data_IF_317179866138
#
_entry.id   IF_317179866138
#
_cell.length_a   1.000
_cell.length_b   1.000
_cell.length_c   1.000
_cell.angle_alpha   90.00
_cell.angle_beta   90.00
_cell.angle_gamma   90.00
#
_symmetry.space_group_name_H-M   'P 1'
#
loop_
_entity.id
_entity.type
_entity.pdbx_description
1 polymer ?
#
# COMPACT_ATOMS: atom_id res chain seq x y z
N UNK A 1 4.90 -26.85 -7.59
CA UNK A 1 4.40 -25.80 -8.63
C UNK A 1 3.05 -25.73 -8.80
N UNK A 2 2.26 -25.40 -9.29
CA UNK A 2 0.95 -25.30 -9.96
C UNK A 2 1.00 -25.47 -11.52
N UNK A 3 0.50 -27.41 -11.73
CA UNK A 3 0.89 -27.36 -13.53
C UNK A 3 0.05 -27.77 -13.73
N UNK A 4 0.05 -27.43 -15.10
CA UNK A 4 -1.30 -27.66 -16.41
C UNK A 4 -1.02 -28.91 -17.18
N UNK A 5 -1.69 -29.94 -17.39
CA UNK A 5 -1.13 -30.57 -18.83
C UNK A 5 -2.04 -30.74 -19.45
N UNK A 6 -1.69 -30.36 -20.68
CA UNK A 6 -2.29 -30.56 -22.64
C UNK A 6 -2.18 -31.50 -23.05
N UNK A 7 -3.54 -32.09 -23.46
CA UNK A 7 -3.01 -33.72 -23.80
C UNK A 7 -4.21 -33.45 -25.73
N UNK A 8 -3.24 -33.68 -26.38
CA UNK A 8 -3.63 -34.49 -27.40
C UNK A 8 -4.08 -35.82 -27.30
N UNK A 9 -4.93 -36.85 -27.99
CA UNK A 9 -5.05 -38.07 -27.96
C UNK A 9 -6.56 -38.37 -29.48
N UNK A 10 -5.88 -39.70 -29.80
CA UNK A 10 -6.50 -40.29 -30.53
C UNK A 10 -7.79 -40.91 -29.83
N UNK A 11 -8.70 -41.30 -30.62
CA UNK A 11 -9.67 -42.26 -29.79
C UNK A 11 -8.74 -43.91 -29.76
N UNK A 12 -9.06 -44.31 -28.33
CA UNK A 12 -9.13 -45.83 -28.00
C UNK A 12 -7.44 -45.71 -27.72
N UNK A 13 -7.02 -44.73 -27.81
CA UNK A 13 -5.26 -44.28 -26.80
C UNK A 13 -5.43 -44.88 -25.73
N UNK A 14 -4.72 -46.16 -25.23
CA UNK A 14 -4.69 -47.00 -24.05
C UNK A 14 -4.23 -45.80 -22.61
N UNK A 15 -4.91 -46.36 -21.44
CA UNK A 15 -4.29 -45.28 -20.44
C UNK A 15 -2.67 -45.71 -20.50
N UNK A 16 -2.34 -46.55 -20.36
CA UNK A 16 -0.87 -47.17 -20.26
C UNK A 16 0.21 -45.84 -20.79
N UNK A 17 -0.10 -45.85 -22.50
CA UNK A 17 0.57 -45.19 -23.27
C UNK A 17 0.56 -44.07 -22.40
N UNK A 18 -0.92 -43.09 -22.32
CA UNK A 18 -0.90 -41.76 -21.74
C UNK A 18 -0.34 -41.54 -20.82
N UNK A 19 -0.50 -42.28 -19.84
CA UNK A 19 0.13 -42.31 -18.44
C UNK A 19 1.73 -42.01 -18.65
N UNK A 20 2.81 -43.22 -19.32
CA UNK A 20 3.69 -43.30 -19.57
C UNK A 20 4.49 -41.61 -19.99
N UNK A 21 3.58 -41.47 -21.09
CA UNK A 21 3.55 -39.97 -21.98
C UNK A 21 4.00 -38.48 -20.82
N UNK A 22 2.35 -38.00 -20.00
CA UNK A 22 2.42 -37.35 -19.00
C UNK A 22 3.10 -37.65 -17.85
N UNK A 23 3.53 -38.88 -16.90
CA UNK A 23 4.76 -38.96 -16.44
C UNK A 23 6.34 -38.66 -16.64
N UNK A 24 6.77 -39.17 -17.90
CA UNK A 24 7.64 -38.12 -18.49
C UNK A 24 8.22 -36.94 -18.68
N UNK A 25 6.86 -36.31 -19.00
CA UNK A 25 6.91 -35.04 -19.27
C UNK A 25 6.61 -34.15 -17.43
N UNK A 26 6.10 -34.56 -16.82
CA UNK A 26 6.10 -34.49 -15.44
C UNK A 26 7.47 -34.45 -14.98
N UNK A 27 8.21 -35.56 -15.08
CA UNK A 27 9.31 -35.57 -14.58
C UNK A 27 10.71 -34.54 -14.86
N UNK A 28 10.52 -34.21 -16.05
CA UNK A 28 10.88 -33.13 -17.38
C UNK A 28 10.99 -31.71 -16.61
N UNK A 29 9.21 -31.40 -16.15
CA UNK A 29 9.28 -30.27 -15.16
C UNK A 29 9.36 -29.91 -13.80
N UNK A 30 9.64 -31.14 -13.57
CA UNK A 30 10.21 -31.04 -12.18
C UNK A 30 8.54 -31.09 -11.11
N UNK A 31 9.21 -30.97 -9.47
CA UNK A 31 8.26 -31.06 -8.34
C UNK A 31 7.34 -30.07 -8.91
N UNK A 32 5.85 -30.47 -8.88
CA UNK A 32 4.83 -30.08 -8.64
C UNK A 32 3.62 -30.74 -8.53
N UNK A 33 2.44 -29.91 -8.50
CA UNK A 33 0.87 -30.91 -8.09
C UNK A 33 0.25 -30.42 -9.74
N UNK A 34 -0.06 -31.43 -10.66
CA UNK A 34 -1.35 -31.01 -11.58
C UNK A 34 -2.14 -30.70 -10.82
N UNK A 35 -3.18 -29.51 -11.35
CA UNK A 35 -4.41 -28.98 -11.39
C UNK A 35 -4.93 -29.35 -11.98
N UNK A 36 -4.95 -29.20 -12.98
CA UNK A 36 -5.22 -28.92 -14.52
C UNK A 36 -4.67 -30.26 -15.69
N UNK A 37 -6.10 -31.07 -16.15
CA UNK A 37 -5.52 -31.70 -17.30
C UNK A 37 -6.52 -31.00 -18.77
N UNK A 38 -5.83 -30.46 -19.58
CA UNK A 38 -6.98 -29.46 -20.68
C UNK A 38 -6.48 -30.60 -22.10
N UNK A 39 -8.44 -30.04 -22.60
CA UNK A 39 -7.62 -31.07 -24.05
C UNK A 39 -8.80 -29.86 -24.60
N UNK A 40 -8.78 -30.66 -26.45
CA UNK A 40 -9.84 -30.47 -27.18
C UNK A 40 -11.46 -30.87 -27.22
N UNK A 41 -12.53 -29.86 -27.42
CA UNK A 41 -13.88 -30.56 -26.80
C UNK A 41 -13.88 -31.59 -28.13
N UNK A 42 -14.58 -32.72 -27.71
CA UNK A 42 -15.33 -34.09 -27.67
C UNK A 42 -13.82 -35.10 -27.85
N UNK A 43 -13.05 -34.60 -26.79
CA UNK A 43 -12.04 -35.58 -26.46
C UNK A 43 -12.20 -35.98 -25.19
N UNK A 44 -12.73 -35.16 -23.87
CA UNK A 44 -13.47 -35.21 -22.34
C UNK A 44 -13.84 -36.51 -22.28
N UNK A 45 -14.52 -37.15 -23.31
CA UNK A 45 -15.14 -38.56 -22.66
C UNK A 45 -14.50 -39.72 -22.94
N UNK A 46 -13.15 -39.43 -23.59
CA UNK A 46 -12.37 -40.83 -23.65
C UNK A 46 -11.65 -41.21 -22.13
N UNK A 47 -11.83 -42.98 -22.07
CA UNK A 47 -12.02 -43.32 -20.76
C UNK A 47 -10.41 -43.23 -20.95
N UNK A 48 -9.11 -42.97 -21.36
CA UNK A 48 -8.25 -42.71 -20.86
C UNK A 48 -7.66 -41.67 -20.00
N UNK A 49 -8.82 -40.54 -20.38
CA UNK A 49 -8.21 -39.07 -20.36
C UNK A 49 -9.09 -38.92 -18.77
N UNK A 50 -10.28 -39.35 -18.73
CA UNK A 50 -10.76 -39.21 -17.61
C UNK A 50 -10.21 -40.27 -16.25
N UNK A 51 -9.29 -41.05 -16.49
CA UNK A 51 -8.76 -41.92 -15.71
C UNK A 51 -7.89 -41.06 -15.37
N UNK A 52 -7.05 -40.58 -16.17
CA UNK A 52 -5.80 -39.36 -15.89
C UNK A 52 -6.25 -38.68 -15.11
N UNK A 53 -6.99 -37.75 -15.47
CA UNK A 53 -7.35 -37.31 -14.82
C UNK A 53 -7.81 -37.27 -13.36
N UNK A 54 -8.05 -38.64 -13.09
CA UNK A 54 -8.79 -39.13 -11.30
C UNK A 54 -7.71 -39.53 -10.90
N UNK A 55 -6.74 -40.15 -11.88
CA UNK A 55 -4.68 -40.55 -10.94
C UNK A 55 -4.33 -39.43 -10.46
N UNK A 56 -4.36 -38.37 -11.34
CA UNK A 56 -3.69 -37.11 -11.02
C UNK A 56 -4.26 -35.92 -9.95
N UNK A 57 -5.55 -36.31 -9.38
CA UNK A 57 -6.59 -35.68 -8.59
C UNK A 57 -6.93 -34.28 -9.01
N UNK A 58 -6.89 -34.26 -10.66
CA UNK A 58 -6.58 -32.65 -11.41
C UNK A 58 -7.99 -32.49 -12.20
N UNK A 59 -8.55 -31.71 -11.97
CA UNK A 59 -9.70 -31.09 -12.75
C UNK A 59 -9.68 -31.43 -14.11
N UNK A 60 -10.75 -31.87 -15.03
CA UNK A 60 -10.32 -31.60 -16.84
C UNK A 60 -11.08 -31.40 -17.47
N UNK A 61 -10.42 -30.21 -17.88
CA UNK A 61 -11.15 -29.01 -18.95
C UNK A 61 -11.28 -29.21 -20.49
N UNK A 62 -12.06 -29.16 -21.69
CA UNK A 62 -11.66 -29.36 -22.68
C UNK A 62 -12.27 -27.94 -23.34
N UNK A 63 -11.47 -27.52 -24.32
CA UNK A 63 -11.33 -26.06 -25.43
C UNK A 63 -11.56 -26.25 -26.52
N UNK A 64 -12.49 -24.65 -27.24
CA UNK A 64 -13.06 -25.31 -28.25
C UNK A 64 -11.64 -25.32 -29.25
N UNK A 65 -11.40 -25.77 -30.63
CA UNK A 65 -10.77 -25.86 -31.35
C UNK A 65 -10.13 -24.06 -31.61
N UNK A 66 -10.96 -23.20 -32.09
CA UNK A 66 -11.00 -21.67 -32.40
C UNK A 66 -10.18 -21.42 -31.13
N UNK A 67 -10.61 -21.53 -29.51
CA UNK A 67 -9.77 -20.58 -28.69
C UNK A 67 -8.37 -21.51 -28.50
N UNK A 68 -8.10 -22.95 -28.86
CA UNK A 68 -6.79 -23.05 -29.34
C UNK A 68 -6.16 -22.83 -30.35
N UNK A 69 -6.83 -22.24 -31.47
CA UNK A 69 -5.94 -21.76 -32.71
C UNK A 69 -5.35 -20.49 -32.88
N UNK A 70 -6.02 -19.86 -31.73
CA UNK A 70 -5.20 -18.33 -31.06
C UNK A 70 -3.92 -17.98 -30.87
N UNK A 71 -3.87 -19.54 -30.05
CA UNK A 71 -2.35 -19.85 -29.72
C UNK A 71 -1.34 -19.78 -30.14
N UNK A 72 -0.34 -19.12 -30.02
CA UNK A 72 0.69 -19.06 -30.59
C UNK A 72 2.17 -20.41 -30.25
N UNK A 73 1.45 -21.42 -30.45
CA UNK A 73 2.25 -22.81 -30.00
C UNK A 73 3.80 -23.34 -30.75
N UNK A 74 4.67 -23.65 -30.03
CA UNK A 74 5.41 -23.66 -30.78
C UNK A 74 5.77 -24.87 -31.88
N UNK A 75 5.17 -26.09 -31.89
CA UNK A 75 5.34 -26.77 -32.51
C UNK A 75 3.79 -27.23 -33.28
N UNK A 76 3.89 -26.09 -34.28
CA UNK A 76 2.99 -26.48 -34.94
C UNK A 76 2.68 -27.76 -36.28
N UNK A 77 1.49 -27.93 -36.25
CA UNK A 77 0.56 -29.46 -37.14
C UNK A 77 0.43 -29.51 -38.09
N UNK A 78 -0.05 -28.89 -39.65
CA UNK A 78 -0.71 -28.74 -40.53
C UNK A 78 -1.58 -30.27 -40.35
N UNK A 79 -1.53 -31.35 -40.13
CA UNK A 79 -2.19 -32.78 -40.09
C UNK A 79 -3.03 -32.68 -39.08
N UNK A 80 -2.65 -31.66 -38.06
CA UNK A 80 -3.42 -31.97 -36.54
C UNK A 80 -4.74 -30.40 -36.59
N UNK A 81 -4.21 -29.79 -37.17
CA UNK A 81 -5.24 -28.31 -38.33
C UNK A 81 -6.16 -28.83 -38.77
N UNK A 82 -6.06 -29.65 -39.98
CA UNK A 82 -6.49 -30.26 -41.13
C UNK A 82 -7.65 -31.21 -40.37
N UNK A 83 -7.21 -31.79 -38.89
CA UNK A 83 -8.37 -32.98 -38.24
C UNK A 83 -8.89 -32.09 -36.76
N UNK A 84 -8.21 -31.42 -36.34
CA UNK A 84 -8.92 -30.57 -35.48
C UNK A 84 -9.29 -29.49 -35.45
N UNK A 85 -8.93 -28.43 -36.28
CA UNK A 85 -9.37 -26.92 -36.51
C UNK A 85 -8.06 -26.10 -35.56
N UNK A 86 -7.14 -26.69 -34.81
CA UNK A 86 -5.83 -25.87 -34.55
C UNK A 86 -4.88 -26.82 -34.85
N UNK A 87 -3.43 -25.83 -34.80
CA UNK A 87 -2.08 -26.43 -34.87
C UNK A 87 -1.44 -26.86 -34.19
N UNK A 88 -2.33 -27.44 -32.77
CA UNK A 88 -1.63 -27.71 -31.69
C UNK A 88 -2.49 -28.36 -30.37
N UNK A 89 -2.64 -29.70 -30.15
CA UNK A 89 -3.92 -29.42 -29.32
C UNK A 89 -3.03 -29.59 -27.76
N UNK A 90 -2.00 -30.30 -27.62
CA UNK A 90 -1.36 -30.13 -26.14
C UNK A 90 -0.87 -28.71 -26.02
N UNK A 91 -0.12 -28.29 -26.49
CA UNK A 91 0.71 -26.85 -26.39
C UNK A 91 -0.08 -25.68 -26.41
N UNK A 92 -1.18 -25.65 -27.09
CA UNK A 92 -2.34 -24.71 -27.29
C UNK A 92 -3.22 -24.86 -25.87
N UNK A 93 -3.61 -26.21 -25.92
CA UNK A 93 -4.10 -26.45 -24.21
C UNK A 93 -3.42 -25.56 -23.09
N UNK A 94 -2.44 -25.86 -23.26
CA UNK A 94 -1.31 -25.41 -21.85
C UNK A 94 -1.71 -23.96 -21.89
N UNK A 95 -1.43 -23.33 -22.63
CA UNK A 95 -1.43 -22.02 -23.17
C UNK A 95 -2.65 -20.94 -23.20
N UNK A 96 -3.93 -21.93 -23.34
CA UNK A 96 -4.90 -21.00 -23.31
C UNK A 96 -5.40 -21.60 -21.97
N UNK A 97 -5.06 -22.29 -21.00
CA UNK A 97 -5.36 -21.77 -19.52
C UNK A 97 -4.65 -20.74 -19.10
N UNK A 98 -3.63 -20.43 -19.57
CA UNK A 98 -3.09 -18.84 -19.13
C UNK A 98 -1.99 -19.78 -18.59
N UNK A 99 -1.11 -20.88 -18.58
CA UNK A 99 0.19 -21.42 -18.15
C UNK A 99 1.48 -21.06 -18.96
N UNK A 100 2.55 -21.14 -18.08
CA UNK A 100 3.75 -20.62 -19.39
C UNK A 100 4.22 -22.21 -19.62
N UNK A 101 4.30 -22.75 -20.91
CA UNK A 101 4.62 -23.51 -21.32
C UNK A 101 6.27 -24.34 -20.53
N UNK A 102 6.02 -25.28 -19.89
CA UNK A 102 7.73 -25.44 -19.41
C UNK A 102 8.26 -26.76 -20.03
N UNK A 103 7.12 -27.83 -20.68
CA UNK A 103 7.65 -29.14 -21.64
C UNK A 103 6.88 -28.67 -22.62
N UNK A 104 7.58 -28.69 -23.50
CA UNK A 104 6.70 -28.55 -25.06
C UNK A 104 5.91 -30.19 -25.44
N UNK A 105 5.50 -29.66 -26.32
CA UNK A 105 5.01 -31.11 -27.05
C UNK A 105 5.95 -32.64 -26.64
N UNK A 106 5.80 -33.47 -26.20
CA UNK A 106 6.33 -34.91 -26.15
C UNK A 106 5.13 -35.32 -27.17
N UNK A 107 5.52 -36.92 -27.48
CA UNK A 107 4.84 -37.33 -28.47
C UNK A 107 4.94 -38.74 -28.67
N UNK A 108 3.69 -39.68 -28.23
CA UNK A 108 3.47 -41.29 -28.81
C UNK A 108 3.15 -41.62 -29.63
N UNK A 109 2.72 -43.07 -29.58
CA UNK A 109 2.24 -43.24 -31.39
C UNK A 109 0.49 -42.68 -31.70
N UNK A 110 -0.16 -42.64 -30.43
CA UNK A 110 -1.63 -42.42 -30.56
C UNK A 110 -1.97 -40.52 -29.61
N UNK A 111 -0.85 -40.39 -28.86
CA UNK A 111 -1.04 -38.88 -27.60
C UNK A 111 0.30 -37.88 -28.22
N UNK A 112 -0.21 -36.86 -27.56
CA UNK A 112 1.03 -35.75 -27.35
C UNK A 112 0.46 -35.37 -25.85
N UNK A 113 1.26 -34.87 -25.15
CA UNK A 113 1.07 -34.22 -23.95
C UNK A 113 2.39 -32.77 -23.70
N UNK A 114 2.13 -31.93 -22.95
CA UNK A 114 2.70 -31.02 -22.40
C UNK A 114 2.38 -30.43 -21.63
N UNK A 115 3.22 -30.03 -20.95
CA UNK A 115 3.17 -29.08 -19.41
C UNK A 115 3.42 -27.78 -19.37
N UNK A 116 2.39 -27.47 -18.63
CA UNK A 116 2.73 -25.83 -18.49
C UNK A 116 2.73 -25.17 -16.57
N UNK A 117 3.19 -24.63 -16.43
CA UNK A 117 2.83 -23.90 -14.86
C UNK A 117 2.23 -22.49 -15.11
N UNK A 118 1.06 -23.09 -14.06
CA UNK A 118 0.17 -21.74 -13.40
C UNK A 118 0.75 -20.65 -12.25
N UNK A 119 0.31 -19.60 -13.02
CA UNK A 119 0.66 -18.70 -11.47
C UNK A 119 0.04 -19.24 -10.49
N UNK A 120 0.39 -18.97 -8.91
CA UNK A 120 -0.48 -19.10 -7.75
C UNK A 120 -1.57 -18.57 -7.96
N UNK A 121 -3.05 -19.31 -7.69
CA UNK A 121 -4.64 -18.61 -7.77
C UNK A 121 -4.39 -17.74 -6.62
N UNK A 122 -4.98 -16.77 -6.75
CA UNK A 122 -5.56 -15.64 -6.23
C UNK A 122 -6.48 -16.27 -5.23
N UNK A 123 -7.36 -15.34 -4.63
CA UNK A 123 -8.88 -15.41 -4.27
C UNK A 123 -9.58 -14.87 -5.01
N UNK A 124 -10.83 -15.96 -4.81
CA UNK A 124 -12.06 -15.90 -5.35
C UNK A 124 -12.40 -14.06 -5.31
N UNK A 125 -13.35 -13.65 -6.31
CA UNK A 125 -13.38 -12.38 -6.56
C UNK A 125 -14.50 -11.78 -5.18
N UNK A 126 -15.25 -12.75 -4.98
CA UNK A 126 -16.05 -11.86 -4.00
C UNK A 126 -14.86 -11.47 -2.33
N UNK A 127 -14.11 -12.48 -2.09
CA UNK A 127 -12.99 -12.34 -0.99
C UNK A 127 -11.71 -11.04 -1.55
N UNK A 128 -11.99 -11.23 -2.96
CA UNK A 128 -10.76 -10.38 -3.18
C UNK A 128 -11.70 -8.59 -3.26
N UNK A 129 -13.26 -8.54 -3.53
CA UNK A 129 -14.00 -7.46 -3.18
C UNK A 129 -13.84 -7.46 -1.49
N UNK A 130 -13.53 -8.40 -0.89
CA UNK A 130 -13.81 -7.97 0.51
C UNK A 130 -12.73 -7.39 1.30
N UNK A 131 -11.55 -7.41 0.83
CA UNK A 131 -10.46 -6.97 0.94
C UNK A 131 -10.38 -5.86 0.43
N UNK A 132 -10.79 -5.12 -0.87
CA UNK A 132 -10.69 -4.16 -1.48
C UNK A 132 -12.05 -3.03 -0.62
N UNK A 133 -12.70 -3.73 -0.11
CA UNK A 133 -13.76 -2.55 0.59
C UNK A 133 -13.52 -2.46 2.03
N UNK A 134 -12.26 -3.37 2.75
CA UNK A 134 -11.95 -3.09 3.80
C UNK A 134 -10.97 -1.98 3.77
N UNK A 135 -9.97 -2.20 2.95
CA UNK A 135 -8.86 -1.15 2.47
C UNK A 135 -9.54 0.31 2.30
N UNK A 136 -10.70 0.41 1.59
CA UNK A 136 -11.77 1.22 0.98
C UNK A 136 -12.25 2.42 2.00
N UNK A 137 -13.05 1.38 2.73
CA UNK A 137 -14.26 1.94 4.02
C UNK A 137 -13.62 1.99 5.24
N UNK A 138 -12.29 1.50 5.74
CA UNK A 138 -11.56 1.65 6.99
C UNK A 138 -11.35 3.34 7.42
N UNK A 139 -11.81 3.89 8.60
CA UNK A 139 -11.27 5.13 8.62
C UNK A 139 -10.76 5.25 9.75
N UNK A 140 -10.30 6.40 10.24
CA UNK A 140 -9.36 6.91 11.57
C UNK A 140 -10.35 7.67 12.59
N UNK A 141 -10.82 7.14 13.22
CA UNK A 141 -12.31 7.20 13.89
C UNK A 141 -12.00 7.72 14.74
N UNK A 142 -12.66 8.99 15.36
CA UNK A 142 -12.20 10.30 16.25
C UNK A 142 -13.80 10.85 17.36
N UNK A 143 -14.97 10.59 16.66
CA UNK A 143 -16.24 10.45 17.07
C UNK A 143 -16.91 9.50 17.20
N UNK A 144 -18.38 9.25 17.54
CA UNK A 144 -19.38 8.19 17.29
C UNK A 144 -18.54 7.00 18.01
N UNK A 145 -17.76 6.94 19.35
CA UNK A 145 -17.27 5.87 19.76
C UNK A 145 -18.60 5.49 20.78
N UNK A 146 -18.76 4.04 21.07
CA UNK A 146 -19.74 3.34 21.45
C UNK A 146 -19.27 3.31 23.39
N UNK A 147 -20.34 3.41 24.19
CA UNK A 147 -19.93 3.01 25.71
C UNK A 147 -20.06 1.46 25.69
N UNK A 148 -19.36 0.66 24.89
CA UNK A 148 -19.51 -0.84 24.47
C UNK A 148 -18.19 -1.43 25.16
N UNK A 149 -18.38 -2.72 25.64
CA UNK A 149 -16.85 -2.90 25.94
C UNK A 149 -16.40 -3.99 24.73
N UNK A 150 -14.93 -4.00 24.70
CA UNK A 150 -14.79 -4.62 23.92
C UNK A 150 -14.38 -6.30 24.24
N UNK A 151 -14.71 -7.67 23.77
CA UNK A 151 -14.88 -8.57 24.14
C UNK A 151 -13.14 -9.26 23.99
N UNK A 152 -12.51 -9.94 25.02
CA UNK A 152 -11.39 -10.18 25.05
C UNK A 152 -10.98 -11.33 23.73
N UNK A 153 -11.79 -12.29 23.47
CA UNK A 153 -11.63 -12.91 22.63
C UNK A 153 -11.03 -12.02 20.97
N UNK A 154 -12.34 -10.87 20.91
CA UNK A 154 -12.63 -10.27 19.50
C UNK A 154 -10.98 -9.63 19.50
N UNK A 155 -10.74 -8.84 20.54
CA UNK A 155 -9.22 -8.16 20.99
C UNK A 155 -8.25 -8.69 20.34
N UNK A 156 -8.49 -10.26 20.91
CA UNK A 156 -6.81 -11.18 20.74
C UNK A 156 -6.93 -11.10 19.09
N UNK A 157 -8.04 -11.38 18.32
CA UNK A 157 -8.14 -11.97 16.54
C UNK A 157 -7.72 -10.72 16.16
N UNK A 158 -8.04 -9.28 16.56
CA UNK A 158 -7.47 -8.13 16.00
C UNK A 158 -5.88 -7.99 15.98
N UNK A 159 -5.22 -8.33 17.41
CA UNK A 159 -3.96 -8.18 17.83
C UNK A 159 -3.47 -9.60 17.10
N UNK A 160 -3.96 -11.05 16.86
CA UNK A 160 -3.52 -11.95 16.25
C UNK A 160 -2.89 -11.67 14.36
N UNK A 161 -4.44 -10.24 13.81
CA UNK A 161 -3.92 -9.85 12.86
C UNK A 161 -2.57 -9.17 12.67
N UNK A 162 -2.30 -8.57 13.56
CA UNK A 162 -1.43 -7.48 13.96
C UNK A 162 -0.18 -8.18 13.68
N UNK A 163 -0.10 -9.27 14.69
CA UNK A 163 0.94 -10.26 14.75
C UNK A 163 1.95 -11.19 13.72
N UNK A 164 0.87 -11.05 12.84
CA UNK A 164 0.96 -11.48 11.40
C UNK A 164 1.90 -10.74 9.81
N UNK A 165 1.82 -9.42 10.34
CA UNK A 165 2.76 -8.64 9.85
C UNK A 165 3.96 -9.32 9.40
N UNK A 166 5.04 -8.70 8.00
CA UNK A 166 5.64 -8.70 7.81
C UNK A 166 6.50 -8.09 8.89
N UNK A 167 8.05 -8.62 9.11
CA UNK A 167 8.77 -7.70 9.70
C UNK A 167 10.35 -8.07 9.59
N UNK A 168 11.11 -6.88 9.82
CA UNK A 168 12.93 -7.12 9.28
C UNK A 168 13.38 -8.59 9.92
N UNK A 169 13.38 -9.33 9.17
CA UNK A 169 14.46 -10.63 9.55
C UNK A 169 13.51 -11.48 10.58
N UNK A 170 12.08 -10.99 10.53
CA UNK A 170 10.76 -11.84 11.46
C UNK A 170 11.59 -11.62 12.71
N UNK A 171 11.53 -10.32 12.99
CA UNK A 171 12.30 -9.98 14.30
C UNK A 171 11.51 -9.39 14.95
N UNK A 172 10.20 -9.27 14.83
CA UNK A 172 8.75 -9.26 15.05
C UNK A 172 8.77 -8.14 15.99
N UNK A 173 9.52 -6.67 16.12
CA UNK A 173 9.94 -6.02 17.40
C UNK A 173 9.05 -5.17 17.97
N UNK A 174 7.72 -5.60 17.91
CA UNK A 174 6.23 -5.04 18.45
C UNK A 174 6.20 -5.33 19.55
N UNK A 175 5.74 -4.61 20.46
CA UNK A 175 4.80 -5.06 21.48
C UNK A 175 3.18 -4.31 21.74
N UNK A 176 2.28 -5.09 22.45
CA UNK A 176 0.82 -4.34 22.23
C UNK A 176 0.67 -3.83 23.30
N UNK A 177 0.48 -3.24 24.14
CA UNK A 177 0.52 -2.29 25.99
C UNK A 177 -1.22 -2.29 26.11
N UNK A 178 -1.86 -2.96 26.40
CA UNK A 178 -3.77 -2.89 26.22
C UNK A 178 -3.67 -1.88 27.64
N UNK A 179 -4.55 -0.58 27.40
CA UNK A 179 -4.59 0.22 28.75
C UNK A 179 -6.32 0.50 28.53
N UNK A 180 -7.02 -0.03 29.58
CA UNK A 180 -8.34 0.01 29.96
C UNK A 180 -8.29 0.98 31.31
N UNK A 181 -7.70 1.36 31.86
CA UNK A 181 -7.38 2.28 33.55
C UNK A 181 -7.60 3.58 33.10
N UNK A 182 -9.16 4.12 33.45
CA UNK A 182 -9.17 5.62 33.11
C UNK A 182 -8.24 6.59 33.34
N UNK A 183 -7.62 6.43 34.49
CA UNK A 183 -6.34 7.23 35.35
C UNK A 183 -5.16 7.66 34.00
N UNK A 184 -4.68 6.32 33.58
CA UNK A 184 -3.30 6.43 32.79
C UNK A 184 -4.05 7.06 31.76
N UNK A 185 -5.38 6.73 30.89
CA UNK A 185 -5.93 7.46 30.05
C UNK A 185 -5.88 8.99 29.94
N UNK A 186 -6.53 9.56 31.18
CA UNK A 186 -6.78 10.51 31.45
C UNK A 186 -5.15 11.34 31.31
N UNK A 187 -4.16 10.79 31.83
CA UNK A 187 -2.86 11.78 31.52
C UNK A 187 -2.44 11.76 30.17
N UNK A 188 -2.78 10.48 29.43
CA UNK A 188 -2.35 10.73 27.69
C UNK A 188 -3.09 11.45 26.89
N UNK A 189 -4.41 11.87 27.81
CA UNK A 189 -5.16 12.83 27.43
C UNK A 189 -4.99 14.26 27.16
N UNK A 190 -4.40 14.42 28.54
CA UNK A 190 -3.84 16.06 28.63
C UNK A 190 -2.62 16.22 28.36
N UNK A 191 -1.94 15.12 27.93
CA UNK A 191 -0.67 15.85 26.99
C UNK A 191 -0.76 16.09 25.55
N UNK A 192 -2.60 15.35 25.09
CA UNK A 192 -2.76 15.60 23.92
C UNK A 192 -3.62 16.45 23.76
N UNK A 193 -3.95 17.21 24.77
CA UNK A 193 -4.62 18.31 24.86
C UNK A 193 -3.38 19.79 25.18
N UNK A 194 -2.84 19.51 25.48
CA UNK A 194 -1.61 20.62 25.75
C UNK A 194 -0.91 20.62 24.35
N UNK A 195 -0.38 19.29 23.49
CA UNK A 195 0.50 19.75 22.47
C UNK A 195 -1.22 19.98 20.72
N UNK A 196 -2.18 19.97 21.26
CA UNK A 196 -3.40 20.40 20.59
C UNK A 196 -3.56 21.82 20.78
N UNK A 197 -3.32 22.47 21.84
CA UNK A 197 -3.46 23.80 22.07
C UNK A 197 -1.87 24.84 21.88
N UNK A 198 -1.07 23.73 21.72
CA UNK A 198 0.08 24.55 21.32
C UNK A 198 0.14 24.68 19.58
N UNK A 199 -0.10 23.71 18.98
CA UNK A 199 -0.13 23.42 17.97
C UNK A 199 -1.40 24.70 17.04
N UNK A 200 -2.63 24.87 17.77
CA UNK A 200 -3.69 25.41 17.59
C UNK A 200 -3.34 27.22 17.23
N UNK A 201 -2.44 27.36 19.09
CA UNK A 201 -1.62 28.88 18.69
C UNK A 201 -0.72 28.87 17.48
N UNK A 202 0.14 27.82 17.10
CA UNK A 202 0.92 28.16 15.86
C UNK A 202 0.40 28.07 14.20
N UNK A 203 -0.80 28.72 14.68
CA UNK A 203 -1.59 28.37 13.03
C UNK A 203 -2.22 29.60 12.57
N UNK A 204 -1.97 30.10 11.50
CA UNK A 204 -2.63 31.71 11.19
C UNK A 204 -4.61 31.43 11.50
N UNK A 205 -4.84 32.57 11.60
CA UNK A 205 -6.59 32.59 12.05
C UNK A 205 -7.57 31.99 11.24
N UNK A 206 -7.03 31.91 9.79
CA UNK A 206 -7.83 31.55 8.80
C UNK A 206 -7.38 30.05 8.97
N UNK A 207 -7.02 29.34 9.17
CA UNK A 207 -6.42 27.84 9.33
C UNK A 207 -6.53 27.50 11.09
N UNK A 208 -6.74 28.32 11.79
CA UNK A 208 -7.09 28.14 13.38
C UNK A 208 -8.72 27.73 13.64
N UNK A 209 -9.16 28.89 12.65
CA UNK A 209 -10.95 28.73 12.37
C UNK A 209 -11.37 27.31 12.19
N UNK A 210 -10.92 26.18 11.13
CA UNK A 210 -11.17 25.61 10.28
C UNK A 210 -10.32 23.74 11.72
N UNK A 211 -9.39 24.21 12.02
CA UNK A 211 -8.97 23.32 13.25
C UNK A 211 -9.83 22.96 14.06
N UNK A 212 -10.16 24.27 14.49
CA UNK A 212 -11.12 24.23 16.28
C UNK A 212 -12.38 23.53 16.18
N UNK A 213 -12.97 23.34 14.81
CA UNK A 213 -14.01 22.24 14.78
C UNK A 213 -13.23 21.18 14.63
N UNK A 214 -12.15 20.92 14.70
CA UNK A 214 -11.80 19.01 14.09
C UNK A 214 -11.49 18.49 15.95
N UNK A 215 -11.91 17.17 15.88
CA UNK A 215 -11.44 16.65 16.95
C UNK A 215 -10.03 15.58 16.63
N UNK A 216 -9.17 15.80 17.38
CA UNK A 216 -7.91 14.93 17.14
C UNK A 216 -7.77 13.62 18.02
N UNK A 217 -8.54 13.13 18.46
CA UNK A 217 -7.96 12.43 19.32
C UNK A 217 -9.55 11.69 20.21
N UNK A 218 -9.63 10.68 20.76
CA UNK A 218 -10.89 9.25 21.32
C UNK A 218 -10.14 9.08 22.42
N UNK A 219 -9.78 9.41 22.92
CA UNK A 219 -8.68 8.71 24.10
C UNK A 219 -9.36 8.17 25.30
N UNK A 220 -10.55 9.05 25.82
CA UNK A 220 -11.42 8.88 26.87
C UNK A 220 -12.57 8.81 26.51
N UNK A 221 -12.80 8.33 25.11
CA UNK A 221 -14.36 8.09 24.65
C UNK A 221 -14.33 6.53 23.86
N UNK A 222 -13.33 5.95 24.32
CA UNK A 222 -13.00 4.42 23.83
C UNK A 222 -12.69 3.95 24.80
N UNK A 223 -13.64 2.29 24.96
CA UNK A 223 -12.77 1.16 25.91
C UNK A 223 -11.57 1.09 26.55
N UNK A 224 -10.95 0.85 24.92
CA UNK A 224 -9.73 0.33 24.98
C UNK A 224 -8.83 0.88 24.34
N UNK A 225 -7.87 1.58 24.87
CA UNK A 225 -6.25 2.26 24.20
C UNK A 225 -5.21 0.99 24.44
N UNK A 226 -4.70 1.07 23.14
CA UNK A 226 -3.43 -0.04 22.49
C UNK A 226 -2.12 1.08 22.27
N UNK A 227 -1.09 1.22 23.32
CA UNK A 227 0.09 1.91 23.31
C UNK A 227 0.94 0.34 22.05
N UNK A 228 1.01 0.72 20.99
CA UNK A 228 1.89 -0.12 19.92
C UNK A 228 3.31 0.77 20.48
N UNK A 229 4.44 -0.45 20.36
CA UNK A 229 5.41 0.35 20.65
C UNK A 229 6.64 -1.00 19.90
N UNK A 230 7.92 -0.44 20.37
CA UNK A 230 8.83 -1.20 19.38
C UNK A 230 10.02 -1.31 20.06
N UNK A 231 10.87 -2.22 19.93
CA UNK A 231 11.98 -2.71 20.80
C UNK A 231 12.88 -2.88 19.39
N UNK A 232 13.90 -1.46 19.04
CA UNK A 232 14.92 -1.98 18.09
C UNK A 232 16.32 -3.02 18.82
N UNK A 233 16.26 -3.09 19.99
CA UNK A 233 17.18 -4.40 20.15
C UNK A 233 16.61 -5.54 20.26
N UNK A 234 15.00 -6.30 19.80
CA UNK A 234 14.82 -7.27 20.00
C UNK A 234 15.65 -7.96 18.55
N UNK A 235 15.58 -9.41 18.69
CA UNK A 235 16.54 -10.09 17.73
C UNK A 235 17.83 -10.26 17.88
N UNK A 236 18.40 -9.71 18.50
CA UNK A 236 20.10 -9.28 19.04
C UNK A 236 20.59 -8.74 17.59
N UNK A 237 21.98 -8.60 17.86
CA UNK A 237 22.96 -8.07 16.58
C UNK A 237 22.37 -8.03 14.89
N UNK A 238 22.00 -9.16 14.72
CA UNK A 238 22.19 -9.70 13.77
C UNK A 238 21.28 -10.10 12.92
N UNK A 239 20.23 -9.32 13.35
CA UNK A 239 18.48 -9.46 12.32
C UNK A 239 18.88 -8.90 10.88
N UNK A 240 18.36 -10.13 9.91
CA UNK A 240 18.67 -9.85 8.62
C UNK A 240 17.56 -9.10 8.18
N UNK A 241 18.51 -7.99 7.42
CA UNK A 241 17.91 -6.97 6.82
C UNK A 241 17.67 -5.59 7.59
N UNK A 242 18.20 -5.57 9.08
CA UNK A 242 17.98 -4.55 9.70
C UNK A 242 19.30 -3.74 9.69
N UNK A 243 20.70 -4.51 9.75
CA UNK A 243 22.11 -3.90 9.46
C UNK A 243 22.03 -2.23 8.69
N UNK A 244 21.62 -2.60 7.19
CA UNK A 244 21.58 -1.21 6.46
C UNK A 244 20.90 0.04 6.80
N UNK A 245 19.97 -0.39 7.32
CA UNK A 245 18.60 0.50 7.99
C UNK A 245 17.68 0.04 9.51
N UNK A 246 18.38 0.83 10.18
CA UNK A 246 17.53 0.12 11.54
C UNK A 246 15.92 0.87 11.54
N UNK A 247 15.69 1.75 10.74
CA UNK A 247 14.40 2.18 11.07
C UNK A 247 13.41 1.40 10.26
N UNK A 248 13.78 0.18 9.33
CA UNK A 248 13.33 -0.82 9.21
C UNK A 248 12.63 -1.52 10.67
N UNK A 249 12.77 -1.32 11.93
CA UNK A 249 12.29 -1.80 12.71
C UNK A 249 11.25 -0.93 13.32
N UNK A 250 10.67 0.03 13.10
CA UNK A 250 9.91 1.10 13.35
C UNK A 250 9.27 0.89 12.36
N UNK A 251 9.54 0.33 10.93
CA UNK A 251 8.51 0.34 9.85
C UNK A 251 7.36 -0.95 9.94
N UNK A 252 8.06 -1.68 10.40
CA UNK A 252 7.81 -3.53 10.89
C UNK A 252 6.45 -3.11 11.73
N UNK A 253 6.69 -2.54 13.02
CA UNK A 253 5.82 -2.28 13.58
C UNK A 253 4.38 -1.16 12.99
N UNK A 254 4.75 -0.43 12.34
CA UNK A 254 3.94 0.24 11.96
C UNK A 254 2.86 -0.39 10.45
N UNK A 255 3.46 -1.21 9.88
CA UNK A 255 2.59 -2.37 9.24
C UNK A 255 2.22 -3.46 9.70
N UNK A 256 2.27 -3.47 11.24
CA UNK A 256 1.07 -4.42 12.29
C UNK A 256 -0.07 -3.54 12.82
N UNK A 257 0.36 -2.57 13.08
CA UNK A 257 -0.74 -1.44 13.14
C UNK A 257 -1.94 -1.51 12.19
N UNK A 258 -1.12 -1.24 10.75
CA UNK A 258 -1.99 -1.81 9.63
C UNK A 258 -2.70 -2.91 9.60
N UNK A 259 -2.34 -3.65 10.02
CA UNK A 259 -2.81 -5.22 9.81
C UNK A 259 -4.14 -5.10 11.24
N UNK A 260 -4.05 -4.76 12.20
CA UNK A 260 -4.45 -4.41 13.20
C UNK A 260 -6.12 -3.57 12.66
N UNK A 261 -5.81 -2.52 11.92
CA UNK A 261 -7.21 -1.38 11.47
C UNK A 261 -7.54 -2.20 10.67
N UNK A 262 -7.25 -3.08 9.57
CA UNK A 262 -8.18 -3.54 8.81
C UNK A 262 -8.94 -5.06 9.60
N UNK A 263 -8.17 -5.35 10.46
CA UNK A 263 -8.89 -6.89 11.71
C UNK A 263 -9.99 -6.10 12.09
N UNK A 264 -9.86 -4.49 12.67
CA UNK A 264 -10.72 -4.17 13.34
C UNK A 264 -12.16 -3.69 12.71
N UNK A 265 -11.72 -2.99 11.54
CA UNK A 265 -13.04 -2.74 10.47
C UNK A 265 -13.51 -3.38 10.19
N UNK A 266 -12.98 -5.23 9.85
CA UNK A 266 -13.96 -6.16 9.67
C UNK A 266 -14.86 -6.78 10.66
N UNK A 267 -14.14 -6.72 11.83
CA UNK A 267 -14.61 -6.40 13.27
C UNK A 267 -15.94 -5.77 13.74
N UNK A 268 -16.23 -5.02 13.08
CA UNK A 268 -16.97 -3.62 13.19
C UNK A 268 -16.64 -2.72 14.46
N UNK A 269 -14.85 -2.73 14.64
CA UNK A 269 -14.07 -1.86 15.36
C UNK A 269 -13.75 -0.13 14.55
N UNK A 270 -13.86 0.56 15.32
CA UNK A 270 -13.67 1.50 14.66
C UNK A 270 -12.28 1.66 16.10
N UNK A 271 -10.66 2.44 14.88
CA UNK A 271 -9.70 2.84 15.46
C UNK A 271 -9.09 4.08 14.90
N UNK A 272 -8.95 4.79 15.85
CA UNK A 272 -8.09 6.10 16.06
C UNK A 272 -6.53 6.08 16.35
N UNK A 273 -6.22 6.53 15.27
CA UNK A 273 -4.06 7.27 15.61
C UNK A 273 -4.65 8.10 16.45
N UNK A 274 -3.61 8.81 17.51
CA UNK A 274 -3.42 9.79 18.00
C UNK A 274 -1.79 10.02 18.33
N UNK A 275 -1.38 11.18 18.00
CA UNK A 275 0.02 11.27 17.55
C UNK A 275 0.31 12.97 17.99
N UNK A 276 -0.65 13.61 18.17
CA UNK A 276 -0.69 14.78 19.47
C UNK A 276 -0.14 14.73 20.74
N UNK A 277 1.01 14.50 20.58
CA UNK A 277 2.06 14.64 22.17
C UNK A 277 3.60 14.19 21.57
N UNK A 278 4.80 14.46 22.81
CA UNK A 278 5.94 13.30 22.19
C UNK A 278 6.05 12.08 22.61
N UNK A 279 6.26 11.71 21.98
CA UNK A 279 6.22 9.91 22.06
C UNK A 279 6.89 9.50 23.28
N UNK A 280 7.85 10.20 23.84
CA UNK A 280 8.79 10.04 25.14
C UNK A 280 7.93 10.55 26.32
N UNK A 281 6.87 11.54 26.30
CA UNK A 281 5.79 11.38 27.31
C UNK A 281 5.18 10.86 27.47
N UNK A 282 4.75 10.13 26.70
CA UNK A 282 3.64 8.69 26.96
C UNK A 282 4.57 7.56 27.34
N UNK A 283 5.78 7.50 26.84
CA UNK A 283 6.70 6.49 27.40
C UNK A 283 6.93 6.90 28.55
N UNK A 284 6.99 8.04 29.33
CA UNK A 284 6.84 7.53 30.96
C UNK A 284 5.73 8.05 31.44
N UNK A 285 4.41 8.32 30.81
CA UNK A 285 3.35 8.00 31.60
C UNK A 285 3.25 6.43 31.78
N UNK A 286 3.54 5.99 31.10
CA UNK A 286 3.63 3.99 30.77
C UNK A 286 4.56 3.41 31.46
N UNK A 287 5.36 3.95 32.47
CA UNK A 287 6.83 3.43 32.75
C UNK A 287 7.25 2.62 31.99
N UNK A 288 7.36 3.01 30.32
CA UNK A 288 8.43 2.13 29.44
C UNK A 288 9.59 2.17 29.46
N UNK A 289 10.73 0.94 29.84
CA UNK A 289 11.70 0.75 29.10
C UNK A 289 12.22 1.78 28.42
N UNK A 290 13.53 1.87 28.88
CA UNK A 290 14.52 3.63 28.27
C UNK A 290 14.30 2.67 26.68
N UNK A 291 14.58 1.71 26.14
CA UNK A 291 14.93 0.81 24.77
C UNK A 291 13.74 0.65 24.00
N UNK A 292 12.47 0.82 24.91
CA UNK A 292 11.49 0.39 24.09
C UNK A 292 10.18 2.01 23.61
N UNK A 293 10.31 2.20 22.52
CA UNK A 293 9.85 3.17 21.39
C UNK A 293 8.32 3.23 21.77
N UNK A 294 7.59 4.21 21.90
CA UNK A 294 6.28 4.56 21.42
C UNK A 294 6.38 4.30 20.29
N UNK A 295 5.09 3.75 19.11
CA UNK A 295 5.18 3.69 17.30
C UNK A 295 4.08 4.70 17.05
N UNK A 296 2.92 3.83 17.74
CA UNK A 296 1.68 4.72 18.15
C UNK A 296 0.52 4.52 18.73
N UNK A 297 -0.08 5.05 19.05
CA UNK A 297 -1.41 5.13 20.36
C UNK A 297 -2.62 5.01 19.77
N UNK A 298 -3.35 3.88 19.80
CA UNK A 298 -4.48 3.78 19.26
C UNK A 298 -5.62 3.64 20.32
N UNK A 299 -6.60 4.51 19.86
CA UNK A 299 -8.44 4.68 20.55
C UNK A 299 -9.10 3.05 19.70
N UNK A 300 -9.54 2.72 20.62
CA UNK A 300 -10.57 1.26 19.70
C UNK A 300 -11.81 1.24 20.43
N UNK A 301 -12.61 1.09 19.96
CA UNK A 301 -14.20 0.85 20.30
C UNK A 301 -15.03 0.40 19.28
N UNK A 302 -16.26 0.05 19.72
CA UNK A 302 -17.58 -0.28 18.69
C UNK A 302 -17.61 1.53 18.14
N UNK A 303 -18.30 1.46 17.02
CA UNK A 303 -19.10 3.00 16.55
C UNK A 303 -20.36 3.26 15.79
N UNK A 304 -20.87 3.68 16.34
CA UNK A 304 -22.28 4.15 15.44
C UNK A 304 -22.43 4.09 14.26
N UNK A 305 -21.73 4.24 13.09
CA UNK A 305 -21.25 4.80 12.39
C UNK A 305 -19.77 4.80 11.62
N UNK A 306 -19.33 4.14 10.48
CA UNK A 306 -18.40 4.71 9.43
C UNK A 306 -18.56 5.64 8.38
N UNK A 307 -17.86 7.02 8.73
CA UNK A 307 -18.18 7.93 7.71
C UNK A 307 -17.62 6.73 6.17
N UNK A 308 -18.45 7.42 5.71
CA UNK A 308 -18.46 7.86 3.69
C UNK A 308 -16.82 8.00 3.35
N UNK A 309 -16.31 9.10 3.93
CA UNK A 309 -15.16 9.55 3.31
C UNK A 309 -14.39 9.81 4.86
N UNK A 310 -13.15 10.38 4.71
CA UNK A 310 -11.99 10.24 5.45
C UNK A 310 -12.14 12.09 6.19
N UNK A 311 -12.35 12.02 7.62
CA UNK A 311 -12.64 13.27 8.62
C UNK A 311 -11.81 14.90 7.32
N UNK A 312 -10.73 14.50 7.31
CA UNK A 312 -9.86 15.83 6.73
C UNK A 312 -10.57 16.22 5.37
N UNK A 313 -11.35 15.65 5.00
CA UNK A 313 -11.88 15.62 3.21
C UNK A 313 -13.34 16.05 3.61
N UNK A 314 -14.17 15.80 4.51
CA UNK A 314 -15.26 16.10 4.73
C UNK A 314 -15.47 17.61 5.61
N UNK A 315 -14.33 17.52 6.22
CA UNK A 315 -13.95 19.29 6.86
C UNK A 315 -13.43 20.36 5.93
N UNK A 316 -12.96 19.56 4.85
CA UNK A 316 -12.45 20.35 3.64
C UNK A 316 -10.96 20.98 4.75
N UNK A 317 -10.30 20.08 5.00
CA UNK A 317 -9.07 20.56 5.47
C UNK A 317 -7.79 19.98 4.34
N UNK A 318 -8.53 19.03 3.64
CA UNK A 318 -7.19 18.75 2.84
C UNK A 318 -8.12 17.58 1.73
N UNK A 319 -7.77 17.55 0.41
CA UNK A 319 -7.83 16.89 -0.62
C UNK A 319 -7.59 15.69 -0.81
N UNK A 320 -7.75 14.39 -1.07
CA UNK A 320 -6.55 13.42 -1.70
C UNK A 320 -6.07 13.82 -3.10
N UNK A 321 -4.68 13.62 -2.97
CA UNK A 321 -4.45 13.43 -4.01
C UNK A 321 -4.52 12.51 -5.40
N UNK A 322 -4.84 12.32 -6.47
CA UNK A 322 -4.56 10.99 -7.39
C UNK A 322 -3.90 10.24 -7.58
N UNK A 323 -4.03 9.40 -7.84
CA UNK A 323 -3.34 7.97 -7.86
C UNK A 323 -1.84 8.14 -8.83
N UNK A 324 -2.21 8.47 -9.90
CA UNK A 324 -1.35 9.32 -10.80
C UNK A 324 -0.03 9.78 -10.45
N UNK A 325 -0.43 10.47 -9.65
CA UNK A 325 1.02 11.53 -9.21
C UNK A 325 1.66 11.03 -8.49
N UNK A 326 1.44 9.94 -7.92
CA UNK A 326 2.27 9.28 -7.06
C UNK A 326 3.25 7.61 -7.58
N UNK A 327 2.53 7.81 -9.02
CA UNK A 327 3.54 6.45 -9.64
C UNK A 327 3.96 7.29 -10.87
N UNK A 328 5.46 6.77 -10.99
CA UNK A 328 6.27 7.17 -11.39
C UNK A 328 6.78 5.76 -11.99
N UNK A 329 7.67 5.91 -13.37
CA UNK A 329 8.03 4.91 -14.29
C UNK A 329 9.27 4.92 -14.42
N UNK A 330 10.04 3.73 -13.90
CA UNK A 330 11.91 3.64 -13.68
C UNK A 330 12.56 4.76 -13.24
N UNK A 331 12.06 6.13 -13.50
CA UNK A 331 12.90 7.34 -12.82
C UNK A 331 11.89 8.29 -11.83
N UNK A 332 12.35 9.12 -10.97
CA UNK A 332 11.50 9.53 -10.25
C UNK A 332 11.12 10.83 -11.48
N UNK A 333 10.08 11.52 -11.12
CA UNK A 333 9.60 12.41 -12.00
C UNK A 333 9.11 12.38 -13.31
N UNK A 334 9.62 10.85 -13.72
CA UNK A 334 8.95 10.19 -14.90
C UNK A 334 7.52 9.67 -15.20
N UNK A 335 6.44 10.49 -15.13
CA UNK A 335 5.01 10.32 -14.95
C UNK A 335 4.66 10.22 -16.11
N UNK A 336 2.88 9.70 -16.82
CA UNK A 336 2.49 9.82 -17.70
C UNK A 336 2.17 11.53 -18.07
N UNK A 337 1.60 12.31 -17.36
CA UNK A 337 1.33 13.48 -17.24
C UNK A 337 2.57 14.39 -16.65
N UNK A 338 2.57 15.61 -17.10
CA UNK A 338 3.60 16.51 -16.73
C UNK A 338 3.31 17.21 -15.32
N UNK A 339 4.33 17.53 -14.57
CA UNK A 339 4.27 17.75 -13.25
C UNK A 339 3.66 19.36 -13.18
N UNK A 340 3.56 20.34 -14.52
CA UNK A 340 2.48 21.84 -14.91
C UNK A 340 1.08 21.23 -14.94
N UNK A 341 1.02 20.21 -15.67
CA UNK A 341 -0.31 19.72 -15.79
C UNK A 341 -0.88 19.00 -14.52
N UNK A 342 -0.21 18.38 -13.53
CA UNK A 342 -0.43 17.87 -12.31
C UNK A 342 -1.01 19.13 -10.95
N UNK A 343 -0.31 20.22 -11.24
CA UNK A 343 -0.51 21.18 -10.68
C UNK A 343 -1.92 22.13 -11.08
N UNK A 344 -1.95 22.54 -12.05
CA UNK A 344 -3.39 22.88 -12.82
C UNK A 344 -4.43 22.14 -12.38
N UNK A 345 -4.07 20.80 -12.72
CA UNK A 345 -5.50 20.20 -12.09
C UNK A 345 -5.85 20.19 -10.36
N UNK A 346 -4.30 20.26 -9.72
CA UNK A 346 -4.74 20.63 -8.26
C UNK A 346 -5.39 21.89 -8.07
N UNK A 347 -5.02 23.14 -8.84
CA UNK A 347 -5.66 24.40 -8.49
C UNK A 347 -7.06 24.05 -8.95
N UNK A 348 -7.81 23.85 -9.85
CA UNK A 348 -8.93 23.32 -9.93
C UNK A 348 -9.25 22.54 -8.84
N UNK A 349 -8.99 21.24 -8.28
CA UNK A 349 -9.45 20.44 -7.52
C UNK A 349 -9.10 20.89 -5.84
N UNK A 350 -8.44 22.31 -5.51
CA UNK A 350 -8.05 22.83 -4.30
C UNK A 350 -9.52 22.79 -3.12
N UNK A 351 -9.11 22.97 -2.02
CA UNK A 351 -9.49 23.56 -1.67
C UNK A 351 -9.88 25.06 -1.31
N UNK A 352 -11.35 26.00 -1.57
CA UNK A 352 -11.34 27.29 -1.63
C UNK A 352 -10.99 27.75 -0.12
N UNK A 353 -9.95 28.45 -0.66
CA UNK A 353 -9.24 29.53 0.69
C UNK A 353 -9.57 31.08 0.42
N UNK A 354 -10.05 31.62 1.10
CA UNK A 354 -10.29 32.86 0.64
C UNK A 354 -8.87 33.49 1.77
N UNK A 355 -7.56 33.73 1.34
CA UNK A 355 -6.84 34.72 2.29
C UNK A 355 -5.60 33.93 3.02
N UNK A 356 -5.56 32.47 2.67
CA UNK A 356 -4.49 31.69 3.19
C UNK A 356 -3.01 31.81 2.79
N UNK A 357 -2.31 32.89 3.78
CA UNK A 357 -1.02 32.68 3.28
C UNK A 357 -0.01 31.92 4.09
N UNK A 358 1.08 31.70 3.02
CA UNK A 358 2.07 31.13 3.75
C UNK A 358 3.35 31.11 2.86
N UNK A 359 4.21 31.85 4.13
CA UNK A 359 5.89 31.78 3.71
C UNK A 359 6.08 30.53 3.42
N UNK A 360 7.36 30.53 2.26
CA UNK A 360 8.07 29.46 2.12
C UNK A 360 9.71 29.81 2.25
N UNK A 361 10.24 29.34 2.65
CA UNK A 361 11.66 30.05 3.44
C UNK A 361 12.38 28.95 2.46
N UNK A 362 13.20 29.23 1.25
CA UNK A 362 13.94 28.11 1.16
C UNK A 362 15.55 28.19 1.22
N UNK A 363 16.04 26.85 1.66
CA UNK A 363 17.83 27.29 2.25
C UNK A 363 17.55 27.54 3.84
N UNK A 364 16.47 27.50 4.47
CA UNK A 364 16.57 28.10 6.16
C UNK A 364 16.95 26.44 6.85
N UNK A 365 16.21 27.06 8.10
CA UNK A 365 17.11 26.09 9.04
C UNK A 365 15.71 26.04 10.08
N UNK A 366 16.00 24.95 11.10
CA UNK A 366 15.48 24.76 12.24
C UNK A 366 14.67 26.27 12.82
N UNK A 367 15.71 26.68 13.16
CA UNK A 367 15.55 28.22 13.86
C UNK A 367 14.47 29.38 12.90
N UNK A 368 14.53 29.15 11.62
CA UNK A 368 13.79 29.72 10.73
C UNK A 368 12.18 29.29 11.16
N UNK A 369 11.74 28.37 12.23
CA UNK A 369 10.57 27.92 12.13
C UNK A 369 9.70 28.61 13.73
N UNK A 370 10.72 29.78 14.08
CA UNK A 370 10.22 29.84 15.37
C UNK A 370 8.60 31.32 14.65
N UNK A 371 8.62 31.18 13.31
CA UNK A 371 7.87 32.37 12.57
C UNK A 371 6.50 31.34 12.30
N UNK A 372 5.46 31.46 12.91
CA UNK A 372 4.00 31.02 12.64
C UNK A 372 3.56 30.40 11.48
N UNK A 373 4.18 31.13 10.75
CA UNK A 373 3.40 31.55 8.95
C UNK A 373 4.62 30.69 7.69
N UNK A 374 5.73 30.17 8.46
CA UNK A 374 6.96 29.66 7.81
C UNK A 374 6.90 28.43 7.34
N UNK A 375 6.95 27.86 5.85
CA UNK A 375 7.15 26.11 5.70
C UNK A 375 8.97 26.57 5.36
N UNK A 376 9.66 26.04 5.95
CA UNK A 376 11.17 26.17 5.42
C UNK A 376 11.40 24.42 4.50
N UNK A 377 12.12 24.86 3.93
CA UNK A 377 12.45 24.03 2.70
C UNK A 377 14.21 23.80 2.92
N UNK A 378 14.39 22.95 3.32
CA UNK A 378 15.88 22.58 3.69
C UNK A 378 16.15 21.63 2.21
N UNK A 379 17.26 22.18 2.04
CA UNK A 379 18.17 21.61 0.50
C UNK A 379 19.47 21.36 0.95
N UNK A 380 19.89 21.25 1.89
CA UNK A 380 20.87 20.26 2.48
C UNK A 380 21.07 18.92 2.03
N UNK A 381 22.23 18.37 1.80
CA UNK A 381 22.16 16.84 1.15
C UNK A 381 22.15 16.01 1.78
N UNK A 382 22.59 16.57 3.60
CA UNK A 382 22.65 15.53 4.54
C UNK A 382 21.17 15.62 4.96
N UNK A 383 20.22 14.60 5.18
CA UNK A 383 19.34 14.67 6.08
C UNK A 383 19.40 14.98 7.41
N UNK A 384 18.80 16.33 7.71
CA UNK A 384 18.97 16.51 9.32
C UNK A 384 18.50 15.48 9.96
N UNK A 385 18.33 15.55 11.46
CA UNK A 385 17.65 14.61 11.79
C UNK A 385 16.17 15.30 12.07
N UNK A 386 15.54 14.26 12.40
CA UNK A 386 14.15 14.38 11.94
C UNK A 386 13.52 15.34 13.12
N UNK A 387 13.69 16.77 12.56
CA UNK A 387 12.87 17.64 13.15
C UNK A 387 12.19 18.56 12.92
N UNK A 388 10.99 18.59 13.07
CA UNK A 388 9.47 18.42 13.09
C UNK A 388 9.25 20.06 12.42
N UNK A 389 8.73 20.05 11.06
CA UNK A 389 8.07 21.38 10.78
C UNK A 389 9.16 21.72 9.14
N UNK A 390 10.72 21.19 9.48
CA UNK A 390 11.28 20.99 8.15
C UNK A 390 11.40 20.52 7.10
N UNK A 391 10.45 20.59 6.00
CA UNK A 391 10.47 19.67 4.49
C UNK A 391 12.33 19.51 4.19
N UNK A 392 12.27 18.55 4.14
CA UNK A 392 13.56 18.16 3.66
C UNK A 392 13.52 17.98 1.80
N UNK A 393 14.34 18.64 1.31
CA UNK A 393 14.31 18.13 -0.55
C UNK A 393 15.18 18.34 -0.83
N UNK A 394 16.13 17.63 -0.91
CA UNK A 394 17.75 17.38 -1.29
C UNK A 394 17.37 17.40 -2.89
N UNK A 395 17.98 18.41 -3.84
CA UNK A 395 17.93 18.10 -5.02
C UNK A 395 19.50 18.15 -5.85
N UNK A 396 19.67 16.63 -6.88
CA UNK A 396 20.43 16.53 -7.47
C UNK A 396 21.23 17.56 -8.67
N UNK A 397 20.20 18.06 -8.98
CA UNK A 397 20.11 18.93 -10.32
C UNK A 397 18.99 19.86 -10.15
N UNK A 398 19.59 21.63 -10.60
CA UNK A 398 18.75 22.36 -10.94
C UNK A 398 17.40 22.44 -11.39
N UNK A 399 17.11 21.62 -12.39
CA UNK A 399 15.89 21.04 -12.92
C UNK A 399 15.20 20.18 -11.95
N UNK A 400 15.58 19.42 -10.97
CA UNK A 400 14.99 18.65 -10.28
C UNK A 400 14.53 19.46 -8.68
N UNK A 401 15.11 20.39 -8.61
CA UNK A 401 14.83 21.99 -8.00
C UNK A 401 13.60 22.36 -8.73
N UNK A 402 13.54 22.68 -9.93
CA UNK A 402 12.49 23.37 -10.22
C UNK A 402 11.04 22.30 -9.85
N UNK A 403 11.45 21.21 -10.33
CA UNK A 403 10.23 20.42 -10.10
C UNK A 403 9.59 19.92 -8.64
N UNK A 404 10.53 20.04 -7.46
CA UNK A 404 10.20 19.99 -6.22
C UNK A 404 9.26 21.21 -6.06
N UNK A 405 9.45 22.35 -6.14
CA UNK A 405 9.12 23.57 -6.03
C UNK A 405 7.50 23.53 -6.69
N UNK A 406 7.75 23.41 -7.86
CA UNK A 406 6.16 23.09 -8.72
C UNK A 406 5.57 21.67 -7.71
N UNK A 407 6.03 20.89 -7.12
CA UNK A 407 5.23 19.66 -6.06
C UNK A 407 4.64 20.93 -4.82
N UNK A 408 5.62 21.25 -4.36
CA UNK A 408 5.56 22.23 -3.05
C UNK A 408 4.26 23.10 -3.13
N UNK A 409 3.93 23.66 -4.43
CA UNK A 409 3.13 24.73 -4.87
C UNK A 409 1.95 24.05 -4.91
N UNK A 410 1.86 23.14 -5.81
CA UNK A 410 0.90 21.81 -6.05
C UNK A 410 -0.23 21.21 -4.45
N UNK A 411 0.92 20.91 -3.84
CA UNK A 411 0.72 20.05 -2.41
C UNK A 411 0.04 21.08 -1.42
N UNK A 412 0.50 22.70 -1.22
CA UNK A 412 -0.06 23.66 -0.68
C UNK A 412 -1.49 23.87 -1.48
N UNK A 413 -1.37 24.38 -2.66
CA UNK A 413 -3.36 24.15 -3.59
C UNK A 413 -4.24 23.30 -2.96
N UNK A 414 -3.99 22.03 -3.10
CA UNK A 414 -4.81 20.97 -2.58
C UNK A 414 -5.18 21.30 -1.13
N UNK A 415 -4.07 21.87 -0.12
CA UNK A 415 -4.73 22.28 1.02
C UNK A 415 -5.40 23.57 1.08
N UNK A 416 -5.65 24.32 0.14
CA UNK A 416 -6.32 25.26 0.25
C UNK A 416 -5.27 26.91 0.74
N UNK A 417 -4.50 26.16 -0.03
CA UNK A 417 -3.65 27.92 0.33
C UNK A 417 -3.57 28.66 -0.98
N UNK A 418 -4.11 30.12 -0.70
CA UNK A 418 -4.12 31.33 -1.90
C UNK A 418 -3.46 32.13 -2.13
N UNK A 419 -2.48 32.24 -1.14
CA UNK A 419 -1.30 33.35 -1.38
C UNK A 419 0.13 32.77 -1.09
N UNK A 420 1.49 32.61 -1.79
CA UNK A 420 2.20 32.01 -1.48
C UNK A 420 3.45 33.15 -1.81
N UNK A 421 4.61 33.63 -0.25
CA UNK A 421 5.19 34.25 -0.38
C UNK A 421 6.59 33.54 -0.30
N UNK A 422 7.61 33.89 -1.31
CA UNK A 422 9.03 32.62 -1.23
C UNK A 422 9.57 33.99 -0.72
N UNK A 423 10.51 32.91 0.22
CA UNK A 423 11.99 33.64 0.34
C UNK A 423 13.61 32.73 0.33
N UNK A 424 13.77 33.37 -0.22
CA UNK A 424 14.90 32.80 -0.62
C UNK A 424 16.49 32.89 0.33
N UNK A 425 16.76 32.08 1.31
CA UNK A 425 17.41 32.41 2.32
C UNK A 425 18.58 32.09 2.23
N UNK A 426 19.39 31.25 1.10
CA UNK A 426 20.57 30.89 0.56
C UNK A 426 20.65 31.09 -0.65
N UNK A 427 21.87 31.60 -1.55
CA UNK A 427 21.88 32.22 -2.91
C UNK A 427 22.44 30.79 -3.46
N UNK A 428 22.14 29.74 -3.72
CA UNK A 428 22.47 28.53 -4.41
C UNK A 428 22.03 28.40 -5.61
N UNK A 429 22.32 28.04 -6.18
CA UNK A 429 21.35 27.85 -7.62
C UNK A 429 20.46 27.03 -7.25
N UNK A 430 20.42 26.12 -6.21
CA UNK A 430 19.46 25.22 -6.17
C UNK A 430 18.28 25.87 -5.66
N UNK A 431 18.68 26.55 -4.62
CA UNK A 431 17.63 27.86 -4.05
C UNK A 431 17.03 28.31 -4.86
N UNK A 432 17.58 29.30 -5.77
CA UNK A 432 16.81 30.04 -7.39
C UNK A 432 15.71 28.72 -7.82
N UNK A 433 16.23 27.99 -7.73
CA UNK A 433 15.73 26.85 -9.00
C UNK A 433 14.59 26.16 -8.29
N UNK A 434 14.94 26.32 -7.15
CA UNK A 434 13.39 26.01 -6.36
C UNK A 434 12.64 26.67 -6.37
N UNK A 435 12.66 28.20 -5.77
CA UNK A 435 12.33 28.97 -5.95
C UNK A 435 11.64 29.53 -7.43
N UNK A 436 12.16 29.43 -8.44
CA UNK A 436 11.34 29.37 -10.07
C UNK A 436 10.51 28.56 -9.72
N UNK A 437 10.81 26.85 -9.50
CA UNK A 437 9.44 26.38 -9.85
C UNK A 437 8.44 26.41 -8.77
N UNK A 438 8.19 26.86 -7.37
CA UNK A 438 7.38 27.60 -6.31
C UNK A 438 6.64 28.05 -7.34
N UNK A 439 7.01 29.23 -7.70
CA UNK A 439 6.46 30.70 -8.97
C UNK A 439 5.66 29.66 -10.02
N UNK A 440 6.46 29.07 -11.07
CA UNK A 440 5.74 28.64 -11.74
C UNK A 440 4.58 27.32 -11.05
N UNK A 441 4.67 27.09 -10.34
CA UNK A 441 3.86 25.62 -9.65
C UNK A 441 2.09 26.53 -8.50
N UNK A 442 2.30 27.63 -8.30
CA UNK A 442 1.87 28.78 -7.74
C UNK A 442 0.84 29.68 -9.00
N UNK A 443 1.73 29.79 -10.05
CA UNK A 443 0.79 30.21 -11.16
C UNK A 443 0.14 29.14 -12.03
N UNK A 444 0.42 28.06 -12.10
CA UNK A 444 -0.42 26.94 -12.61
C UNK A 444 -1.44 26.61 -11.78
N UNK A 445 -0.96 26.58 -10.64
CA UNK A 445 -2.21 26.20 -9.22
C UNK A 445 -3.29 28.11 -9.17
N UNK A 446 -3.55 28.86 -9.81
CA UNK A 446 -4.22 30.10 -9.85
C UNK A 446 -3.61 31.00 -8.29
N UNK A 447 -2.79 30.74 -7.88
CA UNK A 447 -2.31 31.23 -6.51
C UNK A 447 -1.38 32.47 -6.88
N UNK A 448 -2.26 33.51 -6.18
CA UNK A 448 -0.97 34.65 -5.94
C UNK A 448 -0.01 34.39 -5.28
N UNK A 449 1.47 34.68 -5.99
CA UNK A 449 3.01 34.77 -5.35
C UNK A 449 3.91 36.30 -5.48
N UNK A 450 4.80 36.00 -4.61
CA UNK A 450 5.67 37.39 -4.85
C UNK A 450 7.05 36.74 -4.27
N UNK A 451 8.15 37.10 -4.47
CA UNK A 451 9.23 36.96 -4.08
C UNK A 451 9.67 37.92 -2.83
N UNK A 452 9.68 37.64 -2.29
CA UNK A 452 10.15 38.53 -0.46
C UNK A 452 11.66 38.97 -0.82
#
# INVERSE_FOLDING_TARGET
MNLVVGIGLRANTSYRELRDLVDSALLEAGAGNVQLVVTVTNREAEPALQRLADDLNAELRALPPSELAEQAAPNPSSQVEDLTGTPSVAEAAVLAAGAELVVQKRRSASATAAVGRLPAPGYEPADREVVHRVIAERRDVRRGFLDVPIDDMLLTRVLEAAHRAPSVGLSQPWDFLVIRDLATRRKVHDLATAQRDAFAASLPDDRRSKFDGLKIEAILDTPVNLAVTCDPGRGGRHVLGRHADPRTTWFSAAIAIQNLWLAARAEGLGVGWVSFFEPAEVADVLDLPAHIELVGYLCIGYVDEFAAAPELVRSGWAKRRPLAWAIHHEEWGRRDASIVDDALQAGQNAVPAAGQQVRVIVGGDANDLKQANALVVDLRDDRPRADFGVLWRPARTPVEAVEFGVEIARDLALQGVGQLVVQVADSSEHAESLARGLNVGASACGLTHSTA
#
